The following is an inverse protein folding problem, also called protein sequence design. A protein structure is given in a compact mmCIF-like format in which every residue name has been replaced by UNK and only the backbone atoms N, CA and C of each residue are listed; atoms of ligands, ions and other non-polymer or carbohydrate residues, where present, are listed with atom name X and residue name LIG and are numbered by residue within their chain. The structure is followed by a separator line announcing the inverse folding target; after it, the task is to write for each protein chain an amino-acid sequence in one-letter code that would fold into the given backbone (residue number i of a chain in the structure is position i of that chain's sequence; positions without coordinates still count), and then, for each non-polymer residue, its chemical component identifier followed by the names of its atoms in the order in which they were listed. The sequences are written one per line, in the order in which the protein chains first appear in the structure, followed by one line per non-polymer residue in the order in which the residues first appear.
data_IF_255181057269
#
_entry.id   IF_255181057269
#
_cell.length_a   1.000
_cell.length_b   1.000
_cell.length_c   1.000
_cell.angle_alpha   90.00
_cell.angle_beta   90.00
_cell.angle_gamma   90.00
#
_symmetry.space_group_name_H-M   'P 1'
#
loop_
_entity.id
_entity.type
_entity.pdbx_description
1 polymer ?
#
# COMPACT_ATOMS: atom_id res chain seq x y z
N UNK A 1 7.93 -18.82 1.76
CA UNK A 1 8.62 -17.49 2.41
C UNK A 1 7.61 -16.15 1.90
N UNK A 2 7.03 -15.43 3.47
CA UNK A 2 6.41 -14.13 3.02
C UNK A 2 7.68 -13.21 3.08
N UNK A 3 7.22 -11.89 2.29
CA UNK A 3 8.00 -11.01 2.77
C UNK A 3 6.57 -9.63 2.31
N UNK A 4 6.35 -9.05 3.43
CA UNK A 4 5.74 -8.00 3.92
C UNK A 4 6.46 -6.72 3.74
N UNK A 5 5.53 -5.67 2.86
CA UNK A 5 6.73 -4.27 2.42
C UNK A 5 6.05 -3.28 2.91
N UNK A 6 6.96 -2.48 3.12
CA UNK A 6 5.73 -0.84 3.96
C UNK A 6 5.53 -0.03 2.35
N UNK A 7 4.45 0.43 2.07
CA UNK A 7 4.15 1.01 0.51
C UNK A 7 3.80 2.28 0.85
N UNK A 8 4.10 3.53 0.20
CA UNK A 8 3.66 4.35 0.24
C UNK A 8 2.84 5.03 -1.20
N UNK A 9 1.48 5.08 -1.05
CA UNK A 9 0.69 5.77 -1.79
C UNK A 9 0.38 7.02 -1.46
N UNK A 10 0.81 7.99 -2.91
CA UNK A 10 0.02 9.17 -3.10
C UNK A 10 -1.17 9.25 -3.58
N UNK A 11 -2.13 9.59 -2.99
CA UNK A 11 -3.58 8.90 -3.21
C UNK A 11 -4.36 11.31 -3.84
N UNK A 12 -5.39 10.65 -4.59
CA UNK A 12 -6.54 11.62 -4.70
C UNK A 12 -7.83 11.43 -3.60
N UNK A 13 -7.83 11.69 -2.78
CA UNK A 13 -9.26 11.89 -2.00
C UNK A 13 -10.27 12.51 -1.71
N UNK A 14 -11.73 12.43 -1.89
CA UNK A 14 -12.84 12.86 -0.64
C UNK A 14 -12.91 13.18 -0.18
N UNK A 15 -13.05 13.91 1.01
CA UNK A 15 -13.86 13.36 2.67
C UNK A 15 -15.08 13.33 2.40
N UNK A 16 -16.08 12.93 3.35
CA UNK A 16 -17.06 13.65 3.71
C UNK A 16 -18.08 14.44 3.42
N UNK A 17 -16.84 15.68 3.57
CA UNK A 17 -17.48 17.12 3.76
C UNK A 17 -17.20 17.57 2.36
N UNK A 18 -17.29 16.97 1.39
CA UNK A 18 -16.64 16.94 -0.20
C UNK A 18 -15.54 17.86 -0.13
N UNK A 19 -14.72 18.13 0.72
CA UNK A 19 -13.18 18.44 0.20
C UNK A 19 -12.16 17.45 -0.12
N UNK A 20 -12.16 17.78 -1.36
CA UNK A 20 -10.75 16.91 -2.27
C UNK A 20 -9.59 17.25 -1.32
N UNK A 21 -8.66 16.33 -1.70
CA UNK A 21 -7.21 16.47 -1.73
C UNK A 21 -6.24 15.28 -2.76
N UNK A 22 -5.78 15.94 -3.75
CA UNK A 22 -4.89 15.34 -4.59
C UNK A 22 -3.88 14.78 -4.39
N UNK A 23 -3.16 15.10 -2.93
CA UNK A 23 -2.03 14.33 -2.69
C UNK A 23 -1.81 14.09 -1.51
N UNK A 24 -2.41 12.95 -1.09
CA UNK A 24 -2.60 12.79 0.33
C UNK A 24 -1.53 11.48 0.53
N UNK A 25 -0.62 11.34 0.83
CA UNK A 25 0.23 10.41 1.55
C UNK A 25 -0.24 9.48 2.31
N UNK A 26 -0.11 8.09 2.23
CA UNK A 26 -0.80 6.99 2.86
C UNK A 26 0.47 5.97 3.15
N UNK A 27 1.24 5.69 4.38
CA UNK A 27 2.13 4.48 4.77
C UNK A 27 1.69 3.31 5.02
N UNK A 28 1.63 2.30 3.82
CA UNK A 28 0.37 0.89 4.38
C UNK A 28 1.40 -0.29 4.35
N UNK A 29 1.11 -1.50 4.57
CA UNK A 29 1.59 -2.84 4.96
C UNK A 29 0.86 -4.10 3.95
N UNK A 30 1.55 -4.32 3.12
CA UNK A 30 1.52 -5.31 2.28
C UNK A 30 2.18 -6.16 2.01
N UNK A 31 2.30 -8.09 1.54
CA UNK A 31 3.17 -8.66 0.88
C UNK A 31 2.36 -8.24 -0.84
N UNK A 32 1.65 -7.79 -1.11
CA UNK A 32 1.62 -7.61 -2.71
C UNK A 32 0.96 -5.85 -2.33
N UNK A 33 0.83 -5.67 -3.93
CA UNK A 33 -0.04 -4.54 -4.07
C UNK A 33 -1.14 -4.51 -3.77
N UNK A 34 -1.85 -5.60 -4.54
CA UNK A 34 -3.53 -5.63 -4.03
C UNK A 34 -3.67 -5.52 -2.59
N UNK A 35 -2.98 -6.07 -1.47
CA UNK A 35 -3.32 -6.20 -0.25
C UNK A 35 -2.90 -4.75 0.43
N UNK A 36 -2.04 -4.15 -0.09
CA UNK A 36 -1.41 -2.83 0.21
C UNK A 36 -3.10 -1.80 -0.17
N UNK A 37 -3.34 -2.06 -0.76
CA UNK A 37 -3.88 -1.34 -1.70
C UNK A 37 -5.56 -1.07 -0.96
N UNK A 38 -5.94 -2.69 -0.74
CA UNK A 38 -7.41 -2.73 -0.02
C UNK A 38 -7.12 -2.39 1.45
N UNK A 39 -6.00 -2.53 1.83
CA UNK A 39 -5.82 -2.21 3.58
C UNK A 39 -5.60 -0.20 3.53
N UNK A 40 -4.95 -0.05 2.43
CA UNK A 40 -5.09 1.89 2.23
C UNK A 40 -6.80 1.91 2.40
N UNK A 41 -7.58 1.71 1.46
CA UNK A 41 -8.83 2.07 1.28
C UNK A 41 -9.67 1.51 2.66
N UNK A 42 -9.54 0.19 3.17
CA UNK A 42 -9.80 0.23 4.58
C UNK A 42 -9.34 1.54 5.49
N UNK A 43 -8.27 1.87 5.34
CA UNK A 43 -8.24 2.83 6.63
C UNK A 43 -8.60 3.89 5.91
N UNK A 44 -8.58 4.53 4.36
CA UNK A 44 -9.36 5.50 4.35
C UNK A 44 -11.35 5.61 4.84
N UNK A 45 -11.89 4.83 4.82
CA UNK A 45 -13.39 4.22 4.97
C UNK A 45 -13.42 4.97 6.55
N UNK A 46 -12.46 4.23 7.02
CA UNK A 46 -11.83 4.26 8.78
C UNK A 46 -11.70 6.35 8.99
N UNK A 47 -11.47 6.26 8.08
CA UNK A 47 -11.46 7.96 8.17
C UNK A 47 -12.15 9.22 7.25
N UNK A 48 -13.55 8.08 7.23
CA UNK A 48 -14.37 8.95 6.16
C UNK A 48 -14.46 9.38 5.40
N UNK A 49 -13.13 8.52 4.18
CA UNK A 49 -12.71 9.41 3.23
C UNK A 49 -12.33 8.68 2.13
N UNK A 50 -13.11 8.82 1.03
CA UNK A 50 -13.16 7.61 -0.41
C UNK A 50 -11.83 8.11 -1.55
N UNK A 51 -11.61 7.23 -1.72
CA UNK A 51 -10.42 6.96 -2.94
C UNK A 51 -11.10 7.49 -4.45
N UNK A 52 -10.18 8.16 -4.78
CA UNK A 52 -10.61 9.14 -6.02
C UNK A 52 -9.44 8.40 -7.23
N UNK A 53 -8.82 8.22 -6.91
CA UNK A 53 -7.25 7.58 -7.31
C UNK A 53 -6.00 7.52 -6.57
N UNK A 54 -5.37 6.60 -7.14
CA UNK A 54 -3.96 6.39 -6.46
C UNK A 54 -3.00 7.35 -8.14
N UNK A 55 -2.40 8.04 -7.26
CA UNK A 55 -1.48 9.02 -8.41
C UNK A 55 0.01 8.49 -8.52
N UNK A 56 0.31 8.03 -6.91
CA UNK A 56 1.69 7.71 -7.05
C UNK A 56 1.85 6.04 -6.13
N UNK A 57 2.25 5.27 -6.41
CA UNK A 57 3.19 4.19 -5.31
C UNK A 57 4.52 4.04 -5.74
N UNK A 58 4.90 3.73 -4.36
CA UNK A 58 6.34 3.02 -4.24
C UNK A 58 6.04 2.30 -2.76
N UNK A 59 7.76 1.33 -3.09
CA UNK A 59 7.50 0.55 -1.84
C UNK A 59 9.00 0.99 -1.51
N UNK A 60 8.98 1.79 0.25
CA UNK A 60 10.13 2.23 1.01
C UNK A 60 10.83 1.04 1.36
N UNK A 61 10.52 -0.35 1.81
CA UNK A 61 11.31 -1.51 2.24
C UNK A 61 10.45 -2.39 2.29
N UNK A 62 11.13 -3.28 3.09
CA UNK A 62 10.70 -4.48 4.15
C UNK A 62 10.25 -4.50 5.33
N UNK A 63 8.85 -4.54 5.53
CA UNK A 63 8.61 -4.02 7.00
C UNK A 63 9.30 -5.86 7.87
N UNK A 64 8.86 -6.52 7.38
CA UNK A 64 9.10 -7.80 7.66
C UNK A 64 9.27 -9.22 7.07
N UNK A 65 10.09 -10.31 7.16
CA UNK A 65 10.42 -11.51 6.00
C UNK A 65 10.28 -12.23 7.08
N UNK A 66 9.56 -13.33 6.66
CA UNK A 66 8.94 -14.50 7.96
C UNK A 66 9.38 -15.85 6.86
N UNK A 67 10.33 -17.22 7.04
CA UNK A 67 10.75 -18.26 6.18
C UNK A 67 9.53 -19.19 5.69
N UNK A 68 10.34 -20.32 5.40
CA UNK A 68 8.64 -21.53 5.29
C UNK A 68 8.45 -22.10 6.97
N UNK A 69 9.03 -21.94 7.65
CA UNK A 69 9.26 -22.62 9.38
C UNK A 69 8.38 -21.23 10.69
N UNK A 70 7.96 -19.72 10.03
CA UNK A 70 7.59 -18.68 10.41
C UNK A 70 8.00 -17.74 11.21
N UNK A 71 9.66 -18.62 11.06
CA UNK A 71 10.56 -17.53 11.69
C UNK A 71 11.47 -16.26 11.51
N UNK A 72 11.58 -15.12 11.68
CA UNK A 72 11.60 -13.67 11.07
C UNK A 72 13.25 -13.71 10.55
N UNK A 73 13.49 -13.48 9.40
CA UNK A 73 14.49 -13.50 8.53
C UNK A 73 14.89 -11.97 8.29
N UNK A 74 15.82 -11.71 8.04
CA UNK A 74 16.36 -10.56 7.32
C UNK A 74 16.23 -10.14 5.92
N UNK A 75 15.45 -9.52 5.03
CA UNK A 75 15.66 -9.17 4.12
C UNK A 75 15.07 -7.65 3.60
N UNK A 76 15.87 -7.20 2.42
CA UNK A 76 16.58 -6.27 2.11
C UNK A 76 15.50 -5.71 0.33
N UNK A 77 15.37 -4.48 -0.39
CA UNK A 77 14.57 -4.83 -1.34
C UNK A 77 15.48 -5.23 -2.64
N UNK A 78 16.59 -5.52 -2.46
CA UNK A 78 17.47 -5.80 -3.16
C UNK A 78 17.38 -7.29 -3.40
N UNK A 79 16.41 -8.10 -2.21
CA UNK A 79 16.56 -9.80 -2.38
C UNK A 79 14.77 -9.96 -2.99
N UNK A 80 14.75 -8.88 -3.51
CA UNK A 80 13.20 -9.30 -4.41
C UNK A 80 12.20 -7.49 -4.16
N UNK A 81 12.15 -7.02 -5.26
CA UNK A 81 11.52 -5.57 -5.13
C UNK A 81 9.72 -6.47 -5.61
N UNK A 82 9.12 -6.30 -5.00
CA UNK A 82 7.30 -6.84 -5.34
C UNK A 82 6.91 -5.95 -6.43
N UNK A 83 5.90 -6.79 -6.58
CA UNK A 83 5.31 -6.37 -8.36
C UNK A 83 4.48 -5.19 -8.37
N UNK A 84 4.58 -3.82 -8.75
CA UNK A 84 3.68 -2.84 -8.77
C UNK A 84 2.96 -2.61 -10.12
N UNK A 85 1.55 -2.89 -10.39
CA UNK A 85 0.99 -3.08 -11.68
C UNK A 85 1.00 -1.59 -12.43
N UNK A 86 1.24 -1.60 -13.62
CA UNK A 86 1.56 -0.05 -14.54
C UNK A 86 -0.11 0.17 -13.97
N UNK A 87 -0.99 -0.32 -14.10
CA UNK A 87 -2.57 0.90 -13.74
C UNK A 87 -2.33 0.49 -12.15
N UNK A 88 -2.94 1.65 -11.62
CA UNK A 88 -2.25 1.68 -10.82
C UNK A 88 -3.66 1.41 -9.90
N UNK A 89 -5.11 1.94 -10.52
CA UNK A 89 -6.69 2.23 -10.26
C UNK A 89 -7.16 0.38 -10.17
N UNK A 90 -7.23 -0.09 -9.14
CA UNK A 90 -7.93 -1.47 -9.30
C UNK A 90 -9.21 -1.26 -9.05
N UNK A 91 -9.95 -1.28 -10.34
CA UNK A 91 -11.58 -1.65 -10.21
C UNK A 91 -12.18 -2.48 -9.35
N UNK A 92 -12.74 -2.21 -8.06
CA UNK A 92 -13.27 -3.26 -7.10
C UNK A 92 -14.86 -3.13 -7.51
#
# INVERSE_FOLDING_TARGET
MMICYKWDFTVSIIRKSGKVHNKHSMVVLGCTYSLAHFDMVQTLKKRNATLISVVKVRVMGVAFALDDNMQFIKRTLADGMPYIPEDLNLNY
#
